data_IF_554936082451
#
_entry.id   IF_554936082451
#
_cell.length_a   1.000
_cell.length_b   1.000
_cell.length_c   1.000
_cell.angle_alpha   90.00
_cell.angle_beta   90.00
_cell.angle_gamma   90.00
#
_symmetry.space_group_name_H-M   'P 1'
#
loop_
_entity.id
_entity.type
_entity.pdbx_description
1 polymer ?
#
# COMPACT_ATOMS: atom_id res chain seq x y z
N UNK A 1 0.25 25.98 -11.41
CA UNK A 1 1.35 26.54 -11.93
C UNK A 1 1.52 28.00 -11.41
N UNK A 2 0.77 29.05 -11.87
CA UNK A 2 1.39 30.23 -11.53
C UNK A 2 1.40 30.95 -9.94
N UNK A 3 0.68 30.20 -9.36
CA UNK A 3 0.63 30.18 -7.89
C UNK A 3 2.18 29.78 -7.48
N UNK A 4 2.66 28.85 -7.95
CA UNK A 4 3.66 27.54 -7.45
C UNK A 4 5.31 28.29 -8.07
N UNK A 5 5.13 29.20 -8.89
CA UNK A 5 6.19 30.54 -9.26
C UNK A 5 6.44 30.92 -8.24
N UNK A 6 5.00 31.71 -7.76
CA UNK A 6 5.42 32.84 -6.55
C UNK A 6 5.72 32.48 -5.39
N UNK A 7 5.34 30.91 -5.30
CA UNK A 7 5.73 30.10 -4.05
C UNK A 7 6.79 29.70 -3.94
N UNK A 8 7.56 29.32 -5.15
CA UNK A 8 8.87 28.98 -5.10
C UNK A 8 10.12 30.46 -5.02
N UNK A 9 9.78 31.32 -5.65
CA UNK A 9 10.20 32.73 -5.80
C UNK A 9 10.36 33.11 -3.96
N UNK A 10 9.16 32.98 -3.49
CA UNK A 10 8.63 33.91 -1.84
C UNK A 10 9.75 32.44 -1.35
N UNK A 11 9.97 31.40 -1.17
CA UNK A 11 10.45 30.15 -0.15
C UNK A 11 11.83 30.29 -0.41
N UNK A 12 12.15 30.76 -1.57
CA UNK A 12 13.94 30.84 -2.06
C UNK A 12 14.59 32.58 -0.96
N UNK A 13 13.78 33.45 -1.98
CA UNK A 13 13.46 34.37 -0.45
C UNK A 13 13.71 34.40 0.35
N UNK A 14 12.74 34.00 1.41
CA UNK A 14 12.38 33.54 2.88
C UNK A 14 14.26 33.00 3.50
N UNK A 15 14.33 31.79 2.29
CA UNK A 15 15.13 30.91 2.47
C UNK A 15 16.78 31.77 2.60
N UNK A 16 16.89 33.35 1.96
CA UNK A 16 18.18 33.91 1.68
C UNK A 16 17.81 34.84 2.81
N UNK A 17 16.61 35.23 2.93
CA UNK A 17 16.37 36.94 4.36
C UNK A 17 17.00 35.95 5.68
N UNK A 18 16.48 34.78 6.12
CA UNK A 18 16.45 33.96 7.13
C UNK A 18 18.33 33.18 7.76
N UNK A 19 18.72 33.22 6.32
CA UNK A 19 20.37 33.39 6.03
C UNK A 19 21.37 34.12 6.71
N UNK A 20 21.12 35.39 5.96
CA UNK A 20 21.81 36.67 5.93
C UNK A 20 21.36 37.98 6.22
N UNK A 21 20.13 38.27 7.18
CA UNK A 21 19.63 38.56 7.91
C UNK A 21 18.56 38.22 8.72
N UNK A 22 18.74 37.02 9.11
CA UNK A 22 18.31 36.48 10.25
C UNK A 22 19.00 35.83 11.35
N UNK A 23 18.40 34.97 12.10
CA UNK A 23 18.77 34.41 12.98
C UNK A 23 20.48 33.59 12.81
N UNK A 24 20.97 33.51 11.64
CA UNK A 24 21.94 32.98 11.22
C UNK A 24 23.25 34.23 10.87
N UNK A 25 22.78 35.03 10.94
CA UNK A 25 23.52 36.36 10.76
C UNK A 25 25.16 36.42 10.92
N UNK A 26 25.12 36.13 11.93
CA UNK A 26 26.30 36.07 12.78
C UNK A 26 27.42 34.96 12.27
N UNK A 27 26.80 33.85 11.74
CA UNK A 27 27.52 32.84 10.80
C UNK A 27 27.98 32.95 9.19
N UNK A 28 27.44 33.81 8.39
CA UNK A 28 27.44 33.93 7.04
C UNK A 28 28.51 35.14 6.74
N UNK A 29 29.23 34.51 6.35
CA UNK A 29 30.32 35.08 5.12
C UNK A 29 29.48 35.32 3.91
N UNK A 30 28.86 36.19 3.50
CA UNK A 30 28.16 36.29 2.24
C UNK A 30 29.29 36.52 1.05
N UNK A 31 29.47 35.46 0.33
CA UNK A 31 30.62 35.76 -0.66
C UNK A 31 30.06 35.99 -1.88
N UNK A 32 28.79 35.83 -1.93
CA UNK A 32 27.59 36.67 -3.34
C UNK A 32 26.78 37.38 -3.04
N UNK A 33 26.34 38.47 -4.18
CA UNK A 33 25.41 39.25 -3.87
C UNK A 33 23.91 38.97 -3.85
N UNK A 34 23.01 39.58 -3.65
CA UNK A 34 21.64 39.45 -3.32
C UNK A 34 21.44 39.46 -5.06
N UNK A 35 21.57 39.73 -6.07
CA UNK A 35 21.56 39.83 -7.54
C UNK A 35 21.77 38.38 -7.61
N UNK A 36 23.10 37.91 -7.75
CA UNK A 36 23.52 36.64 -8.16
C UNK A 36 22.37 35.76 -7.24
N UNK A 37 22.47 35.78 -6.05
CA UNK A 37 21.06 34.62 -5.76
C UNK A 37 20.01 34.58 -6.57
N UNK A 38 19.14 35.79 -6.61
CA UNK A 38 18.44 35.89 -7.03
C UNK A 38 17.99 35.51 -8.49
N UNK A 39 19.43 35.59 -9.33
CA UNK A 39 19.55 34.65 -10.64
C UNK A 39 19.25 33.55 -10.86
N UNK A 40 19.35 32.60 -9.86
CA UNK A 40 19.49 31.69 -9.62
C UNK A 40 17.94 31.12 -9.87
N UNK A 41 17.10 31.97 -9.67
CA UNK A 41 15.53 31.76 -9.79
C UNK A 41 15.07 31.32 -11.15
N UNK A 42 15.93 31.94 -12.09
CA UNK A 42 15.57 31.73 -13.62
C UNK A 42 15.88 30.62 -13.61
N UNK A 43 16.36 29.29 -13.09
CA UNK A 43 16.88 27.77 -13.11
C UNK A 43 15.86 27.14 -11.91
N UNK A 44 15.64 27.89 -11.01
CA UNK A 44 15.42 27.01 -9.94
C UNK A 44 13.41 26.82 -10.43
N UNK A 45 13.12 28.00 -11.13
CA UNK A 45 11.27 28.02 -10.85
C UNK A 45 11.47 27.26 -12.22
N UNK A 46 11.66 27.15 -13.30
CA UNK A 46 11.74 25.82 -15.12
C UNK A 46 11.66 24.41 -13.97
N UNK A 47 13.02 24.34 -13.37
CA UNK A 47 13.52 23.26 -12.72
C UNK A 47 12.14 22.47 -11.87
N UNK A 48 11.80 23.04 -11.25
CA UNK A 48 10.54 22.68 -10.36
C UNK A 48 9.40 22.82 -10.84
N UNK A 49 9.25 23.15 -11.51
CA UNK A 49 7.72 23.72 -12.01
C UNK A 49 7.85 22.37 -13.03
N UNK A 50 8.85 21.51 -13.88
CA UNK A 50 9.08 20.04 -14.44
C UNK A 50 9.22 19.44 -13.48
N UNK A 51 9.51 19.59 -12.23
CA UNK A 51 9.51 18.43 -11.30
C UNK A 51 7.59 18.49 -10.70
N UNK A 52 7.26 19.03 -10.09
CA UNK A 52 5.88 19.03 -9.90
C UNK A 52 5.23 18.16 -11.17
N UNK A 53 5.96 18.82 -12.03
CA UNK A 53 4.81 18.05 -13.28
C UNK A 53 4.78 16.36 -13.83
N UNK A 54 6.09 16.01 -13.95
CA UNK A 54 6.82 14.59 -13.39
C UNK A 54 6.29 13.81 -12.06
N UNK A 55 6.02 14.52 -10.95
CA UNK A 55 5.24 14.05 -9.99
C UNK A 55 4.06 13.91 -9.61
N UNK A 56 3.32 14.14 -10.86
CA UNK A 56 1.80 14.32 -11.28
C UNK A 56 0.96 15.59 -10.19
N UNK A 57 1.84 16.21 -9.49
CA UNK A 57 1.48 17.54 -8.94
C UNK A 57 0.10 18.62 -9.40
N UNK A 58 0.08 18.43 -10.57
CA UNK A 58 -0.84 19.22 -11.22
C UNK A 58 -1.80 18.45 -11.77
N UNK A 59 -2.10 17.08 -11.38
CA UNK A 59 -3.49 16.57 -11.54
C UNK A 59 -4.50 16.88 -10.70
N UNK A 60 -5.56 16.70 -11.04
CA UNK A 60 -7.03 17.76 -10.47
C UNK A 60 -6.98 16.81 -9.29
N UNK A 61 -7.62 17.55 -7.92
CA UNK A 61 -7.22 17.13 -6.55
C UNK A 61 -8.52 16.90 -5.91
N UNK A 62 -9.22 16.13 -7.15
CA UNK A 62 -10.81 15.93 -6.59
C UNK A 62 -11.21 14.85 -5.55
N UNK A 63 -10.43 14.04 -5.87
CA UNK A 63 -9.75 12.43 -5.30
C UNK A 63 -9.16 11.97 -4.79
N UNK A 64 -7.79 12.74 -5.24
CA UNK A 64 -6.59 12.40 -4.61
C UNK A 64 -6.05 12.62 -2.94
N UNK A 65 -5.82 11.68 -2.28
CA UNK A 65 -5.19 11.78 -0.96
C UNK A 65 -4.50 12.92 -0.58
N UNK A 66 -4.92 13.97 0.54
CA UNK A 66 -3.13 15.08 1.06
C UNK A 66 -2.51 14.12 1.44
N UNK A 67 -1.86 12.63 1.76
CA UNK A 67 -0.62 12.10 1.74
C UNK A 67 -0.04 11.67 0.46
N UNK A 68 -0.94 11.60 -0.56
CA UNK A 68 -0.03 11.75 -1.85
C UNK A 68 0.46 12.57 -2.58
N UNK A 69 -1.02 13.70 -1.94
CA UNK A 69 0.01 15.30 -2.47
C UNK A 69 1.41 15.85 -1.96
N UNK A 70 1.23 15.73 -0.57
CA UNK A 70 2.59 15.71 0.52
C UNK A 70 3.81 15.19 0.13
N UNK A 71 3.41 13.61 -0.11
CA UNK A 71 4.32 12.73 -0.57
C UNK A 71 5.17 13.32 -2.16
N UNK A 72 4.32 13.54 -2.90
CA UNK A 72 5.16 14.19 -4.29
C UNK A 72 5.72 15.57 -4.29
N UNK A 73 4.93 16.74 -3.46
CA UNK A 73 5.77 17.34 -2.42
C UNK A 73 7.47 17.05 -2.35
N UNK A 74 7.20 16.58 -1.74
CA UNK A 74 8.99 15.70 -0.61
C UNK A 74 9.62 15.33 -1.55
N UNK A 75 8.94 14.22 -2.50
CA UNK A 75 9.37 13.91 -3.43
C UNK A 75 10.42 14.77 -4.77
N UNK A 76 9.94 15.56 -4.92
CA UNK A 76 10.47 16.75 -5.81
C UNK A 76 10.83 17.85 -5.15
N UNK A 77 10.78 18.12 -4.09
CA UNK A 77 11.43 18.68 -3.45
C UNK A 77 13.28 18.35 -3.24
N UNK A 78 13.04 17.11 -2.39
CA UNK A 78 13.96 16.34 -2.51
C UNK A 78 15.21 16.13 -3.97
N UNK A 79 14.35 15.46 -4.28
CA UNK A 79 15.22 15.49 -6.01
C UNK A 79 15.88 16.78 -6.76
N UNK A 80 14.92 17.72 -6.66
CA UNK A 80 15.15 19.38 -6.87
C UNK A 80 16.76 20.15 -6.39
N UNK A 81 16.64 19.31 -5.27
CA UNK A 81 17.81 20.13 -4.24
C UNK A 81 18.99 18.87 -4.22
N UNK A 82 18.99 17.85 -5.03
CA UNK A 82 19.44 16.94 -5.61
C UNK A 82 20.78 17.32 -7.09
N UNK A 83 19.79 17.71 -7.53
CA UNK A 83 19.80 18.66 -8.73
C UNK A 83 20.67 19.97 -9.26
N UNK A 84 20.22 20.72 -7.66
CA UNK A 84 20.45 22.01 -7.81
C UNK A 84 21.93 21.91 -7.08
N UNK A 85 22.67 20.93 -6.34
CA UNK A 85 23.37 21.07 -5.20
C UNK A 85 24.73 19.99 -6.29
N UNK A 86 24.52 19.46 -7.26
CA UNK A 86 24.96 18.42 -8.90
C UNK A 86 25.50 19.59 -9.22
N UNK A 87 24.51 20.09 -9.77
CA UNK A 87 25.02 21.19 -11.00
C UNK A 87 26.07 22.32 -9.96
N UNK A 88 25.56 22.95 -8.82
CA UNK A 88 26.35 24.12 -8.60
C UNK A 88 27.86 22.87 -7.86
N UNK A 89 28.09 21.47 -8.04
CA UNK A 89 29.77 20.98 -7.96
C UNK A 89 29.70 20.40 -9.38
N UNK A 90 29.66 20.68 -10.05
CA UNK A 90 29.88 20.72 -12.14
C UNK A 90 30.42 22.25 -11.82
N UNK A 91 29.47 23.14 -11.63
CA UNK A 91 30.12 24.29 -12.33
C UNK A 91 31.23 25.48 -11.42
N UNK A 92 31.41 24.07 -10.46
CA UNK A 92 32.69 24.80 -9.42
C UNK A 92 31.96 26.52 -8.84
N UNK A 93 30.44 26.27 -8.87
CA UNK A 93 29.80 27.50 -8.06
C UNK A 93 29.73 27.60 -6.79
N UNK A 94 30.53 26.72 -5.64
CA UNK A 94 30.86 26.51 -4.51
C UNK A 94 30.35 27.26 -3.70
N UNK A 95 30.54 28.44 -3.84
CA UNK A 95 30.12 29.73 -2.83
C UNK A 95 28.99 29.86 -2.41
N UNK A 96 27.44 29.60 -3.46
CA UNK A 96 26.20 29.67 -2.62
C UNK A 96 26.14 28.49 -1.23
N UNK A 97 25.51 29.46 -0.31
CA UNK A 97 26.01 28.81 0.84
C UNK A 97 24.87 27.54 0.92
N UNK A 98 24.96 26.27 1.48
CA UNK A 98 24.17 24.86 1.43
C UNK A 98 23.28 25.33 2.47
N UNK A 99 23.34 25.62 2.98
CA UNK A 99 22.08 25.97 4.41
C UNK A 99 21.30 26.56 3.61
N UNK A 100 21.80 27.93 3.16
CA UNK A 100 20.20 28.69 2.02
C UNK A 100 19.39 27.33 1.45
N UNK A 101 20.41 26.61 0.63
CA UNK A 101 19.75 25.97 0.24
C UNK A 101 18.63 24.47 0.68
N UNK A 102 19.15 24.14 1.66
CA UNK A 102 18.52 22.79 2.58
C UNK A 102 16.95 24.02 2.95
N UNK A 103 17.35 25.21 3.74
CA UNK A 103 16.68 25.91 4.37
C UNK A 103 15.40 26.30 2.88
N UNK A 104 15.78 26.46 1.79
CA UNK A 104 14.60 26.63 0.91
C UNK A 104 14.03 25.53 0.96
N UNK A 105 14.50 24.30 0.20
CA UNK A 105 13.62 23.04 0.52
C UNK A 105 12.80 22.84 1.36
N UNK A 106 12.92 22.73 2.72
CA UNK A 106 11.94 23.37 3.93
C UNK A 106 10.95 24.26 3.79
N UNK A 107 11.56 25.45 3.56
CA UNK A 107 10.28 26.21 3.55
C UNK A 107 9.12 26.23 2.44
N UNK A 108 10.10 25.69 1.12
CA UNK A 108 9.38 25.11 -0.41
C UNK A 108 8.51 24.48 0.05
N UNK A 109 8.36 23.00 0.83
CA UNK A 109 8.03 21.88 1.19
C UNK A 109 6.41 22.61 2.20
N UNK A 110 6.99 23.25 2.81
CA UNK A 110 6.08 23.90 4.02
C UNK A 110 4.93 24.83 3.36
N UNK A 111 5.63 25.88 2.49
CA UNK A 111 4.47 26.94 1.73
C UNK A 111 3.80 26.24 0.79
N UNK A 112 4.26 25.54 -0.28
CA UNK A 112 3.48 24.95 -1.44
C UNK A 112 2.49 23.71 -0.60
N UNK A 113 2.66 22.71 0.44
CA UNK A 113 1.67 22.41 1.24
C UNK A 113 0.73 23.18 1.84
N UNK A 114 0.97 24.14 2.19
CA UNK A 114 0.06 24.59 2.84
C UNK A 114 -0.66 25.68 1.90
N UNK A 115 -0.60 26.18 0.87
CA UNK A 115 -1.19 26.95 -0.46
C UNK A 115 -2.01 25.92 -1.40
N UNK A 116 -1.67 24.70 -1.36
CA UNK A 116 -2.30 23.79 -1.90
C UNK A 116 -3.45 23.34 -0.99
N UNK A 117 -3.55 23.15 0.30
CA UNK A 117 -4.31 22.80 1.50
C UNK A 117 -5.52 23.76 1.21
N UNK A 118 -4.78 25.45 1.19
CA UNK A 118 -5.71 26.26 0.82
C UNK A 118 -6.54 26.37 0.27
N UNK A 119 -6.05 26.16 -1.05
CA UNK A 119 -6.47 26.16 -2.43
C UNK A 119 -7.75 25.00 -2.30
N UNK A 120 -7.37 23.83 -1.36
CA UNK A 120 -8.38 22.77 -1.68
C UNK A 120 -9.27 23.04 -0.41
N UNK A 121 -9.03 23.72 0.10
CA UNK A 121 -10.46 23.92 1.16
C UNK A 121 -11.25 24.76 1.13
N UNK A 122 -10.61 26.02 0.13
CA UNK A 122 -11.94 26.91 -0.65
C UNK A 122 -12.70 25.88 -1.73
N UNK A 123 -11.77 25.27 -3.01
CA UNK A 123 -12.49 24.59 -4.06
C UNK A 123 -13.57 23.64 -3.26
N UNK A 124 -13.28 22.94 -1.99
CA UNK A 124 -14.26 22.40 -1.47
C UNK A 124 -15.16 22.88 -1.02
N UNK A 125 -14.85 24.19 -0.56
CA UNK A 125 -16.63 25.05 0.40
C UNK A 125 -17.29 25.07 -0.83
N UNK A 126 -16.54 25.93 -1.90
CA UNK A 126 -17.67 26.30 -3.39
C UNK A 126 -18.38 25.28 -3.44
N UNK A 127 -17.70 23.93 -3.92
CA UNK A 127 -17.91 22.34 -4.78
C UNK A 127 -19.66 22.42 -3.27
N UNK A 128 -19.29 22.31 -2.06
CA UNK A 128 -20.45 22.18 -0.84
C UNK A 128 -21.68 23.16 -1.31
N UNK A 129 -21.35 24.41 -1.74
CA UNK A 129 -22.45 25.70 -2.29
C UNK A 129 -22.86 25.46 -3.63
N UNK A 130 -22.32 24.43 -4.07
CA UNK A 130 -23.24 24.20 -5.57
C UNK A 130 -22.48 24.67 -6.57
N UNK A 131 -21.64 25.41 -6.37
CA UNK A 131 -20.34 26.09 -7.61
C UNK A 131 -18.91 24.93 -7.69
N UNK A 132 -18.49 24.99 -9.05
CA UNK A 132 -17.75 23.96 -9.80
C UNK A 132 -18.35 22.59 -9.71
N UNK A 133 -19.36 22.43 -9.54
CA UNK A 133 -20.02 21.20 -10.03
C UNK A 133 -19.50 20.56 -11.33
N UNK A 134 -19.74 19.22 -11.60
CA UNK A 134 -19.77 18.47 -12.54
C UNK A 134 -21.20 17.74 -12.39
N UNK A 135 -22.03 17.74 -14.01
CA UNK A 135 -22.91 17.08 -13.57
C UNK A 135 -22.58 15.51 -14.85
N UNK A 136 -22.96 14.72 -14.05
CA UNK A 136 -23.12 12.92 -14.27
C UNK A 136 -24.30 12.26 -14.52
N UNK A 137 -24.53 11.76 -15.82
CA UNK A 137 -25.59 10.86 -16.24
C UNK A 137 -24.88 9.30 -16.47
N UNK A 138 -25.91 8.68 -15.78
CA UNK A 138 -25.79 7.24 -15.05
C UNK A 138 -26.42 6.36 -16.89
N UNK A 139 -25.73 5.58 -17.42
CA UNK A 139 -25.87 4.71 -18.43
C UNK A 139 -25.93 3.35 -17.51
N UNK A 140 -27.18 2.42 -18.01
CA UNK A 140 -27.44 1.43 -17.20
C UNK A 140 -27.28 1.26 -15.48
N UNK A 141 -28.58 0.61 -14.69
CA UNK A 141 -28.46 0.48 -13.74
C UNK A 141 -28.09 -0.69 -12.94
N UNK A 142 -27.19 -0.86 -12.56
CA UNK A 142 -26.59 -1.50 -11.82
C UNK A 142 -25.92 -1.77 -10.37
N UNK A 143 -25.73 -2.69 -9.81
CA UNK A 143 -25.35 -2.35 -8.29
C UNK A 143 -23.58 -1.35 -8.40
N UNK A 144 -22.77 -1.04 -9.95
CA UNK A 144 -22.00 0.06 -9.66
C UNK A 144 -22.52 1.15 -9.44
N UNK A 145 -24.14 1.26 -10.36
CA UNK A 145 -24.28 2.51 -10.38
C UNK A 145 -24.88 2.76 -9.16
N UNK A 146 -25.47 1.87 -8.55
CA UNK A 146 -25.69 2.36 -7.07
C UNK A 146 -24.29 2.47 -5.88
N UNK A 147 -23.42 2.08 -5.93
CA UNK A 147 -21.95 2.17 -5.88
C UNK A 147 -21.48 3.79 -5.55
N UNK A 148 -21.46 3.93 -7.03
CA UNK A 148 -20.95 5.13 -7.62
C UNK A 148 -21.95 6.32 -7.34
N UNK A 149 -23.47 6.37 -7.15
CA UNK A 149 -24.48 6.92 -6.11
C UNK A 149 -23.87 7.28 -5.02
N UNK A 150 -23.73 5.97 -4.25
CA UNK A 150 -23.64 6.32 -2.46
C UNK A 150 -22.20 7.08 -2.38
N UNK A 151 -21.19 6.65 -3.14
CA UNK A 151 -19.49 7.21 -3.09
C UNK A 151 -19.79 9.02 -3.45
N UNK A 152 -20.52 9.39 -4.00
CA UNK A 152 -21.15 10.81 -4.55
C UNK A 152 -21.50 11.05 -3.19
N UNK A 153 -22.96 10.60 -2.98
CA UNK A 153 -23.49 11.31 -2.16
C UNK A 153 -22.64 11.55 -0.63
N UNK A 154 -21.40 11.01 -0.27
CA UNK A 154 -20.94 10.66 1.37
C UNK A 154 -20.01 11.49 1.23
N UNK A 155 -19.61 12.07 -0.18
CA UNK A 155 -18.53 12.77 -0.63
C UNK A 155 -18.47 13.91 -1.34
N UNK A 156 -19.64 14.93 -1.03
CA UNK A 156 -20.25 16.07 -1.61
C UNK A 156 -19.47 17.17 -2.30
N UNK A 157 -17.86 17.04 -1.29
CA UNK A 157 -16.83 17.86 -1.23
C UNK A 157 -16.53 17.44 -2.90
N UNK A 158 -16.39 16.09 -3.60
CA UNK A 158 -15.35 15.83 -4.87
C UNK A 158 -17.24 17.22 -5.63
N UNK A 159 -17.93 17.22 -5.77
CA UNK A 159 -18.60 18.36 -6.62
C UNK A 159 -19.54 17.10 -7.70
N UNK A 160 -19.60 16.29 -7.88
CA UNK A 160 -20.19 15.62 -8.45
C UNK A 160 -22.37 15.68 -7.97
N UNK A 161 -22.72 15.76 -9.47
CA UNK A 161 -24.15 15.61 -9.40
C UNK A 161 -24.53 14.90 -10.51
N UNK A 162 -25.14 14.16 -10.07
CA UNK A 162 -25.75 12.90 -10.66
C UNK A 162 -27.43 13.03 -11.18
N UNK A 163 -27.56 13.27 -12.94
CA UNK A 163 -29.03 14.03 -13.29
C UNK A 163 -30.18 13.02 -13.12
N UNK A 164 -29.65 11.90 -13.45
CA UNK A 164 -30.43 10.47 -13.47
C UNK A 164 -29.71 9.23 -13.95
N UNK A 165 -30.26 8.38 -14.33
CA UNK A 165 -29.96 7.01 -14.65
C UNK A 165 -30.78 6.85 -16.28
N UNK A 166 -30.11 6.38 -17.30
CA UNK A 166 -30.98 5.90 -18.25
C UNK A 166 -30.50 4.35 -18.45
N UNK A 167 -32.00 3.58 -18.27
CA UNK A 167 -31.68 1.80 -18.41
C UNK A 167 -32.97 1.76 -19.16
N UNK A 168 -32.52 0.69 -19.84
CA UNK A 168 -33.54 -0.08 -20.62
C UNK A 168 -34.73 -1.13 -20.09
N UNK A 169 -34.10 -1.72 -18.75
CA UNK A 169 -34.35 -2.99 -18.13
C UNK A 169 -35.47 -2.59 -17.04
N UNK A 170 -34.78 -1.08 -16.32
CA UNK A 170 -35.74 -0.71 -15.14
C UNK A 170 -36.98 0.65 -15.42
N UNK A 171 -37.87 0.25 -15.08
CA UNK A 171 -38.96 1.35 -14.78
C UNK A 171 -38.62 2.80 -14.87
N UNK A 172 -38.97 3.71 -15.86
CA UNK A 172 -38.44 5.11 -16.05
C UNK A 172 -39.32 5.69 -14.51
N UNK A 173 -39.19 6.60 -13.73
CA UNK A 173 -39.80 6.98 -12.24
C UNK A 173 -38.61 6.29 -11.12
N UNK A 174 -38.83 5.09 -11.39
CA UNK A 174 -37.63 4.22 -10.14
C UNK A 174 -36.60 5.07 -9.13
N UNK A 175 -36.50 5.33 -8.11
CA UNK A 175 -35.67 6.28 -7.88
C UNK A 175 -34.90 5.23 -6.88
N UNK A 176 -32.78 5.58 -6.67
CA UNK A 176 -32.22 5.21 -5.92
C UNK A 176 -31.59 6.32 -4.93
N UNK A 177 -31.75 6.94 -3.81
CA UNK A 177 -31.49 7.74 -3.35
C UNK A 177 -31.36 9.25 -3.35
N UNK A 178 -32.58 9.30 -3.71
CA UNK A 178 -33.30 10.50 -4.83
C UNK A 178 -32.35 10.81 -6.03
N UNK A 179 -32.01 9.88 -6.79
CA UNK A 179 -31.86 9.57 -8.53
C UNK A 179 -32.48 9.16 -8.82
N UNK A 180 -33.26 9.30 -9.88
CA UNK A 180 -34.57 8.67 -10.71
C UNK A 180 -33.78 8.28 -11.90
N UNK A 181 -34.11 7.25 -12.09
CA UNK A 181 -34.10 6.70 -13.52
C UNK A 181 -35.19 7.51 -14.89
N UNK A 182 -34.29 8.12 -15.39
CA UNK A 182 -35.23 9.36 -16.38
C UNK A 182 -36.19 8.76 -17.72
N UNK A 183 -34.96 7.66 -17.79
CA UNK A 183 -35.54 6.84 -19.76
C UNK A 183 -35.03 5.90 -20.01
N UNK A 184 -34.82 5.19 -21.14
CA UNK A 184 -34.54 4.28 -21.54
C UNK A 184 -32.87 5.00 -22.45
N UNK A 185 -31.87 4.13 -22.77
CA UNK A 185 -30.38 4.45 -23.04
C UNK A 185 -30.43 4.73 -24.25
N UNK A 186 -31.83 4.75 -25.21
CA UNK A 186 -32.08 5.35 -26.61
C UNK A 186 -32.07 7.32 -26.55
N UNK A 187 -32.81 7.64 -25.18
CA UNK A 187 -33.52 9.11 -25.55
C UNK A 187 -31.64 9.84 -24.42
N UNK A 188 -30.79 9.45 -24.84
CA UNK A 188 -29.87 9.89 -24.47
C UNK A 188 -29.41 11.24 -24.96
N UNK A 189 -29.31 10.81 -26.64
CA UNK A 189 -29.15 11.78 -27.81
C UNK A 189 -30.31 12.42 -27.72
N UNK A 190 -31.37 12.43 -27.23
CA UNK A 190 -32.30 13.80 -26.97
C UNK A 190 -32.52 14.58 -25.40
N UNK A 191 -31.73 13.68 -24.48
CA UNK A 191 -31.24 14.58 -23.01
C UNK A 191 -30.42 15.71 -23.23
N UNK A 192 -28.98 15.20 -24.32
CA UNK A 192 -27.90 15.49 -24.37
C UNK A 192 -28.12 17.48 -24.62
N UNK A 193 -28.89 17.79 -25.47
CA UNK A 193 -29.01 19.06 -26.14
C UNK A 193 -29.71 19.93 -25.06
N UNK A 194 -30.07 19.54 -24.27
CA UNK A 194 -31.08 20.23 -22.94
C UNK A 194 -30.54 20.04 -21.88
N UNK A 195 -29.57 19.40 -21.89
CA UNK A 195 -28.36 18.88 -20.02
C UNK A 195 -26.64 19.05 -20.59
N UNK A 196 -26.74 20.83 -19.56
CA UNK A 196 -25.24 21.05 -19.64
C UNK A 196 -24.52 19.29 -19.42
N UNK A 197 -24.33 18.40 -19.37
CA UNK A 197 -23.09 17.52 -18.81
C UNK A 197 -21.95 17.74 -19.13
N UNK A 198 -21.70 16.72 -18.13
CA UNK A 198 -20.07 17.26 -18.13
C UNK A 198 -19.32 15.50 -18.54
N UNK A 199 -20.13 14.77 -17.64
CA UNK A 199 -19.49 13.37 -17.69
C UNK A 199 -20.70 12.50 -17.76
N UNK A 200 -20.26 11.25 -19.14
CA UNK A 200 -21.19 9.75 -18.91
C UNK A 200 -20.50 9.30 -18.25
N UNK A 201 -21.16 8.66 -17.22
CA UNK A 201 -20.67 6.96 -16.81
C UNK A 201 -21.43 6.02 -17.04
N UNK A 202 -20.63 5.02 -17.85
CA UNK A 202 -21.34 3.30 -17.96
C UNK A 202 -21.27 2.46 -17.32
N UNK A 203 -22.48 2.17 -16.57
CA UNK A 203 -22.71 1.40 -15.22
C UNK A 203 -23.46 0.23 -15.78
N UNK A 204 -23.51 -0.25 -17.03
CA UNK A 204 -24.38 -1.58 -17.09
C UNK A 204 -24.01 -2.94 -16.01
N UNK A 205 -25.17 -3.46 -16.00
CA UNK A 205 -24.49 -4.90 -14.96
C UNK A 205 -23.50 -6.05 -15.97
N UNK A 206 -22.83 -6.96 -15.69
CA UNK A 206 -22.38 -7.66 -16.45
C UNK A 206 -22.89 -8.19 -17.97
N UNK A 207 -24.43 -9.29 -16.95
CA UNK A 207 -25.08 -9.51 -18.16
C UNK A 207 -25.65 -8.77 -19.47
N UNK A 208 -25.34 -7.75 -19.61
CA UNK A 208 -25.53 -6.77 -20.64
C UNK A 208 -24.78 -6.01 -21.20
N UNK A 209 -23.09 -6.55 -20.58
CA UNK A 209 -22.03 -5.89 -21.59
C UNK A 209 -21.50 -6.57 -23.04
N UNK A 210 -22.77 -7.72 -23.73
CA UNK A 210 -23.03 -7.70 -25.12
C UNK A 210 -23.80 -6.13 -25.88
N UNK A 211 -24.07 -5.59 -24.92
CA UNK A 211 -24.20 -4.21 -25.77
C UNK A 211 -23.48 -3.19 -25.38
N UNK A 212 -22.29 -3.16 -24.80
CA UNK A 212 -21.31 -2.38 -24.64
C UNK A 212 -20.59 -1.25 -25.50
N UNK A 213 -20.55 -1.81 -26.61
CA UNK A 213 -20.02 -1.58 -28.07
C UNK A 213 -20.98 -0.23 -28.42
N UNK A 214 -22.02 -0.73 -28.51
CA UNK A 214 -23.14 -0.17 -29.14
C UNK A 214 -23.59 1.20 -28.22
N UNK A 215 -23.36 0.89 -26.87
CA UNK A 215 -23.77 2.29 -25.64
C UNK A 215 -22.57 3.13 -25.82
N UNK A 216 -21.09 2.57 -26.20
CA UNK A 216 -20.09 3.08 -26.26
C UNK A 216 -20.18 3.99 -27.60
N UNK A 217 -20.14 3.47 -28.39
CA UNK A 217 -20.68 4.43 -29.46
C UNK A 217 -22.03 5.56 -29.70
N UNK A 218 -22.79 5.24 -29.06
CA UNK A 218 -23.92 5.92 -28.71
C UNK A 218 -23.35 7.17 -27.85
N UNK A 219 -22.70 6.73 -26.59
CA UNK A 219 -22.14 8.09 -25.86
C UNK A 219 -20.72 8.64 -26.98
N UNK A 220 -19.79 8.50 -27.17
CA UNK A 220 -18.94 9.06 -28.07
C UNK A 220 -19.90 9.82 -29.28
N UNK A 221 -21.10 9.64 -29.73
CA UNK A 221 -21.71 10.68 -30.85
C UNK A 221 -22.05 12.10 -29.88
N UNK A 222 -22.23 11.68 -28.64
CA UNK A 222 -22.58 13.01 -27.64
C UNK A 222 -21.35 14.27 -27.13
N UNK A 223 -20.15 13.46 -27.37
CA UNK A 223 -19.32 14.41 -27.52
C UNK A 223 -18.60 15.18 -26.22
N UNK A 224 -19.57 14.26 -25.22
CA UNK A 224 -19.27 14.13 -23.88
C UNK A 224 -18.36 13.16 -23.32
N UNK A 225 -17.36 13.35 -22.15
CA UNK A 225 -16.51 12.96 -21.65
C UNK A 225 -17.21 11.50 -20.99
N UNK A 226 -17.06 10.32 -21.45
CA UNK A 226 -17.35 8.79 -20.97
C UNK A 226 -16.42 8.05 -20.56
N UNK A 227 -16.67 7.44 -19.16
CA UNK A 227 -16.35 6.48 -18.45
C UNK A 227 -16.93 5.53 -18.27
N UNK A 228 -16.25 4.59 -18.10
CA UNK A 228 -16.79 3.11 -17.63
C UNK A 228 -16.19 2.69 -16.58
N UNK A 229 -17.75 2.24 -15.58
CA UNK A 229 -17.56 1.59 -14.55
C UNK A 229 -18.01 0.41 -14.66
N UNK A 230 -17.04 -0.93 -14.34
CA UNK A 230 -17.18 -2.24 -14.59
C UNK A 230 -17.76 -2.62 -13.25
N UNK A 231 -18.92 -3.76 -13.63
CA UNK A 231 -20.15 -4.15 -12.08
C UNK A 231 -19.22 -5.38 -11.54
N UNK A 232 -17.57 -5.53 -11.09
CA UNK A 232 -17.32 -6.55 -10.89
C UNK A 232 -17.03 -6.38 -9.38
N UNK A 233 -17.03 -5.80 -8.57
CA UNK A 233 -17.12 -5.76 -7.10
C UNK A 233 -17.46 -7.17 -6.45
N UNK A 234 -18.46 -7.63 -7.06
CA UNK A 234 -18.72 -9.11 -5.69
C UNK A 234 -18.26 -10.03 -6.02
N UNK A 235 -17.58 -10.03 -7.38
CA UNK A 235 -16.90 -10.92 -8.74
C UNK A 235 -14.77 -11.01 -7.88
N UNK A 236 -14.88 -9.73 -8.24
CA UNK A 236 -13.10 -9.50 -7.12
C UNK A 236 -13.53 -8.72 -6.14
N UNK A 237 -13.43 -9.75 -4.92
CA UNK A 237 -13.52 -9.27 -3.74
C UNK A 237 -12.44 -8.45 -3.21
N UNK A 238 -11.32 -8.27 -3.93
CA UNK A 238 -10.13 -7.54 -3.53
C UNK A 238 -9.84 -6.05 -4.36
N UNK A 239 -8.96 -5.61 -3.89
CA UNK A 239 -8.60 -4.29 -5.07
C UNK A 239 -8.02 -4.36 -6.44
N UNK A 240 -8.58 -4.70 -6.96
CA UNK A 240 -8.37 -4.84 -8.85
C UNK A 240 -7.21 -3.99 -8.80
N UNK A 241 -6.59 -3.63 -10.16
CA UNK A 241 -5.41 -2.40 -10.42
C UNK A 241 -5.73 -2.94 -12.03
N UNK A 242 -5.91 -1.64 -12.73
CA UNK A 242 -5.45 -2.07 -13.94
C UNK A 242 -3.59 -1.85 -14.85
N UNK A 243 -3.60 -2.78 -15.69
CA UNK A 243 -2.60 -2.40 -16.04
C UNK A 243 -2.38 -2.51 -17.35
N UNK A 244 -1.48 -1.43 -18.49
CA UNK A 244 -1.75 -1.68 -19.82
C UNK A 244 -0.95 -2.84 -20.47
N UNK A 245 -1.29 -3.52 -21.03
CA UNK A 245 -0.28 -4.71 -21.86
C UNK A 245 -0.43 -3.87 -23.64
N UNK A 246 0.51 -2.95 -23.93
CA UNK A 246 0.78 -2.74 -25.33
C UNK A 246 -0.42 -2.31 -25.94
N UNK A 247 -1.25 -1.70 -24.97
CA UNK A 247 -2.53 -1.39 -25.58
C UNK A 247 -3.78 -1.88 -25.48
N UNK A 248 -3.68 -2.98 -24.78
CA UNK A 248 -4.76 -4.48 -23.81
C UNK A 248 -5.05 -3.31 -22.49
N UNK A 249 -5.88 -2.97 -22.25
CA UNK A 249 -6.49 -2.97 -20.80
C UNK A 249 -6.77 -4.51 -20.25
N UNK A 250 -5.55 -4.73 -18.96
CA UNK A 250 -5.60 -5.69 -18.09
C UNK A 250 -6.31 -5.54 -16.89
N UNK A 251 -7.40 -6.34 -16.34
CA UNK A 251 -8.09 -5.75 -14.90
C UNK A 251 -7.43 -7.21 -14.30
N UNK A 252 -5.93 -6.68 -13.44
CA UNK A 252 -5.84 -7.80 -12.66
C UNK A 252 -6.16 -7.91 -11.24
N UNK A 253 -6.73 -9.16 -10.76
CA UNK A 253 -8.08 -9.69 -9.83
C UNK A 253 -7.68 -9.24 -8.38
N UNK A 254 -6.41 -8.76 -7.95
CA UNK A 254 -5.68 -8.52 -7.15
C UNK A 254 -4.36 -7.59 -6.81
N UNK A 255 -3.66 -6.85 -6.26
CA UNK A 255 -2.64 -6.11 -6.01
C UNK A 255 -2.23 -6.77 -4.95
N UNK A 256 -1.20 -7.21 -5.35
CA UNK A 256 0.19 -7.71 -4.77
C UNK A 256 1.07 -7.26 -4.82
N UNK A 257 1.65 -6.14 -3.59
CA UNK A 257 2.57 -5.33 -3.68
C UNK A 257 4.12 -6.09 -4.15
N UNK A 258 4.29 -7.12 -3.60
CA UNK A 258 5.37 -7.91 -3.38
C UNK A 258 5.52 -8.72 -4.62
N UNK A 259 4.83 -8.60 -5.58
CA UNK A 259 5.15 -9.40 -7.03
C UNK A 259 5.62 -8.52 -7.54
N UNK A 260 5.81 -6.74 -7.18
CA UNK A 260 6.78 -6.23 -8.23
C UNK A 260 8.29 -6.48 -7.31
N UNK A 261 8.85 -6.44 -8.51
CA UNK A 261 10.55 -7.25 -8.46
C UNK A 261 11.29 -6.35 -7.25
N UNK A 262 10.80 -4.89 -7.03
CA UNK A 262 11.50 -4.01 -6.28
C UNK A 262 11.01 -3.51 -4.81
N UNK A 263 9.82 -4.21 -4.85
CA UNK A 263 9.49 -4.50 -3.26
C UNK A 263 9.91 -5.58 -3.15
N UNK A 264 9.86 -6.60 -3.82
CA UNK A 264 10.81 -8.04 -3.62
C UNK A 264 12.05 -7.81 -3.31
N UNK A 265 12.81 -7.13 -4.12
CA UNK A 265 14.43 -7.01 -3.77
C UNK A 265 14.74 -6.44 -2.18
N UNK A 266 13.98 -4.95 -1.79
CA UNK A 266 13.91 -4.56 -0.73
C UNK A 266 13.82 -5.66 0.24
N UNK A 267 12.50 -6.20 0.16
CA UNK A 267 12.05 -6.98 1.18
C UNK A 267 13.11 -7.86 1.40
N UNK A 268 13.53 -8.63 0.74
CA UNK A 268 14.46 -9.73 0.34
C UNK A 268 15.78 -9.20 1.33
N UNK A 269 16.60 -8.15 1.04
CA UNK A 269 17.55 -7.31 1.71
C UNK A 269 17.16 -7.06 3.26
N UNK A 270 16.07 -6.84 3.49
CA UNK A 270 15.65 -6.58 4.74
C UNK A 270 15.28 -7.73 5.38
N UNK A 271 15.09 -9.04 5.11
CA UNK A 271 15.31 -10.42 5.78
C UNK A 271 16.73 -10.60 5.46
N UNK A 272 17.58 -10.47 4.65
CA UNK A 272 18.60 -10.83 4.73
C UNK A 272 19.66 -10.24 6.29
N UNK A 273 19.46 -8.87 6.12
CA UNK A 273 19.99 -8.00 6.88
C UNK A 273 19.70 -8.38 8.71
N UNK A 274 18.21 -8.31 8.11
CA UNK A 274 17.86 -8.56 10.32
C UNK A 274 17.49 -9.79 10.09
N UNK A 275 17.65 -11.29 8.96
CA UNK A 275 18.17 -12.16 10.28
C UNK A 275 19.40 -12.48 9.94
N UNK A 276 20.51 -11.84 9.55
CA UNK A 276 22.14 -12.12 10.19
C UNK A 276 22.41 -11.21 10.90
N UNK A 277 21.75 -10.41 11.34
CA UNK A 277 21.82 -9.66 12.45
C UNK A 277 21.28 -10.36 13.64
N UNK A 278 20.23 -10.71 13.93
CA UNK A 278 19.26 -11.57 14.64
C UNK A 278 20.14 -13.10 15.24
N UNK A 279 20.82 -13.54 13.87
CA UNK A 279 21.49 -14.80 13.57
C UNK A 279 22.72 -14.63 14.62
N UNK A 280 23.21 -13.23 15.05
CA UNK A 280 24.61 -12.63 15.52
C UNK A 280 24.38 -12.66 17.03
N UNK A 281 22.85 -11.70 16.98
CA UNK A 281 22.95 -11.28 18.41
C UNK A 281 22.60 -12.51 19.27
N UNK A 282 21.63 -13.65 18.65
CA UNK A 282 21.24 -14.55 19.36
C UNK A 282 21.95 -16.21 19.43
N UNK A 283 23.27 -15.90 18.96
CA UNK A 283 24.31 -17.26 18.73
C UNK A 283 24.86 -18.05 20.17
N UNK A 284 25.02 -16.33 21.15
CA UNK A 284 25.05 -17.55 21.85
C UNK A 284 24.09 -18.19 23.19
N UNK A 285 23.16 -17.40 23.07
CA UNK A 285 21.58 -18.59 23.34
C UNK A 285 21.48 -19.84 22.69
N UNK A 286 21.64 -19.77 21.34
CA UNK A 286 21.30 -20.77 20.40
C UNK A 286 22.48 -21.58 20.79
N UNK A 287 23.64 -21.48 21.31
CA UNK A 287 24.99 -22.56 21.28
C UNK A 287 24.53 -23.31 22.60
N UNK A 288 24.30 -21.87 23.85
CA UNK A 288 23.27 -22.57 24.86
C UNK A 288 22.24 -23.75 24.74
N UNK A 289 21.13 -23.50 24.56
CA UNK A 289 20.29 -23.97 24.07
C UNK A 289 20.62 -25.45 23.28
N UNK A 290 21.77 -25.55 22.32
CA UNK A 290 22.47 -26.37 21.92
C UNK A 290 23.05 -27.94 23.11
N UNK A 291 23.86 -26.97 23.63
CA UNK A 291 24.04 -27.92 24.88
C UNK A 291 23.42 -28.80 25.49
N UNK A 292 22.45 -27.99 26.06
CA UNK A 292 21.30 -27.99 27.10
C UNK A 292 20.25 -29.35 26.70
N UNK A 293 19.84 -29.21 25.16
CA UNK A 293 19.16 -30.51 24.80
C UNK A 293 19.83 -31.03 24.38
N UNK A 294 21.75 -31.67 23.90
CA UNK A 294 22.37 -32.52 24.06
C UNK A 294 22.73 -33.30 25.32
N UNK A 295 22.26 -32.51 26.29
CA UNK A 295 22.61 -33.09 27.54
C UNK A 295 21.02 -33.44 28.62
N UNK A 296 19.80 -33.36 27.89
CA UNK A 296 18.95 -33.77 28.08
C UNK A 296 18.31 -34.64 27.84
N UNK A 297 18.51 -34.95 26.15
CA UNK A 297 18.10 -35.68 25.41
C UNK A 297 18.95 -36.60 24.17
N UNK A 298 18.47 -37.59 23.79
CA UNK A 298 19.63 -38.10 22.78
C UNK A 298 19.16 -38.10 21.72
N UNK A 299 19.97 -37.84 20.55
CA UNK A 299 19.14 -37.63 18.75
C UNK A 299 19.46 -36.20 18.49
N UNK A 300 19.11 -35.72 17.51
CA UNK A 300 19.36 -34.71 16.51
C UNK A 300 19.02 -33.44 17.37
N UNK A 301 19.81 -32.24 17.42
CA UNK A 301 19.53 -30.89 17.74
C UNK A 301 18.30 -30.24 17.38
N UNK A 302 18.24 -30.10 15.43
CA UNK A 302 17.58 -29.87 15.22
C UNK A 302 16.07 -31.13 14.57
N UNK A 303 15.46 -30.03 14.95
CA UNK A 303 13.86 -30.87 14.16
C UNK A 303 13.88 -30.11 12.46
N UNK A 304 13.78 -31.21 11.58
CA UNK A 304 12.86 -30.27 10.57
C UNK A 304 11.47 -31.09 9.90
N UNK A 305 10.90 -29.91 9.79
CA UNK A 305 9.24 -30.39 9.52
C UNK A 305 8.90 -29.79 7.82
N UNK A 306 8.52 -30.43 7.10
CA UNK A 306 7.96 -29.92 6.12
C UNK A 306 6.68 -28.66 5.84
N UNK A 307 7.22 -27.81 5.30
CA UNK A 307 6.15 -26.84 5.68
C UNK A 307 5.98 -26.38 3.65
N UNK A 308 4.37 -25.69 3.84
CA UNK A 308 4.05 -25.12 2.49
C UNK A 308 4.49 -23.90 2.40
N UNK A 309 5.35 -22.93 1.27
CA UNK A 309 6.26 -21.74 1.57
C UNK A 309 5.43 -21.40 -0.02
N UNK A 310 6.26 -20.61 -0.56
CA UNK A 310 5.97 -19.27 -1.49
C UNK A 310 5.95 -20.27 -2.77
N UNK A 311 4.55 -20.31 -3.84
CA UNK A 311 4.25 -21.12 -5.06
C UNK A 311 3.94 -22.27 -4.64
N UNK A 312 3.28 -22.11 -3.53
CA UNK A 312 3.14 -23.97 -2.62
C UNK A 312 4.21 -24.63 -2.85
N UNK A 313 5.59 -24.74 -3.27
CA UNK A 313 6.63 -24.93 -2.73
C UNK A 313 7.39 -25.79 -1.29
N UNK A 314 7.16 -27.00 -1.24
CA UNK A 314 7.45 -27.25 -0.09
C UNK A 314 8.83 -26.97 0.58
N UNK A 315 9.47 -26.78 1.80
CA UNK A 315 10.61 -26.73 2.19
C UNK A 315 10.63 -27.19 4.09
N UNK A 316 11.88 -27.21 4.39
CA UNK A 316 12.19 -27.75 5.73
C UNK A 316 12.09 -26.97 6.94
N UNK A 317 11.45 -26.61 7.47
CA UNK A 317 11.17 -25.91 8.25
C UNK A 317 12.49 -26.14 9.31
N UNK A 318 13.00 -25.45 9.75
CA UNK A 318 13.92 -25.78 11.18
C UNK A 318 13.31 -25.43 12.60
N UNK A 319 13.43 -26.41 13.36
CA UNK A 319 13.27 -25.67 14.98
C UNK A 319 14.39 -26.62 15.93
N UNK A 320 14.39 -26.60 17.19
CA UNK A 320 15.26 -26.96 18.12
C UNK A 320 14.20 -28.08 18.34
N UNK A 321 14.72 -29.21 18.62
CA UNK A 321 14.01 -30.16 19.34
C UNK A 321 13.54 -30.09 20.48
N UNK A 322 12.44 -29.73 20.52
CA UNK A 322 11.54 -29.61 22.18
C UNK A 322 10.64 -30.81 22.73
N UNK A 323 10.47 -31.38 22.11
CA UNK A 323 10.16 -33.17 22.28
C UNK A 323 10.99 -34.48 22.06
N UNK A 324 10.81 -35.71 22.86
CA UNK A 324 10.58 -36.69 21.98
C UNK A 324 10.59 -37.10 21.17
N UNK A 325 11.85 -37.82 20.03
CA UNK A 325 11.77 -39.01 19.14
C UNK A 325 10.54 -39.23 19.19
N UNK A 326 9.64 -39.29 17.81
CA UNK A 326 8.63 -40.22 17.37
C UNK A 326 8.53 -41.00 16.27
N UNK A 327 8.14 -42.39 16.27
CA UNK A 327 8.24 -42.81 14.66
C UNK A 327 7.15 -41.83 13.36
N UNK A 328 7.69 -42.19 12.53
CA UNK A 328 6.67 -41.25 11.55
C UNK A 328 5.42 -41.56 11.54
N UNK A 329 5.05 -42.47 11.86
CA UNK A 329 3.46 -43.00 11.70
C UNK A 329 2.55 -42.19 12.53
N UNK A 330 2.98 -41.88 13.74
CA UNK A 330 2.02 -41.27 14.71
C UNK A 330 2.11 -39.16 14.35
N UNK A 331 3.41 -39.13 13.65
CA UNK A 331 3.61 -37.57 13.84
C UNK A 331 2.34 -36.97 12.81
N UNK A 332 1.99 -37.74 11.75
CA UNK A 332 0.82 -37.14 10.69
C UNK A 332 -0.51 -36.82 10.82
N UNK A 333 -0.83 -37.08 12.19
CA UNK A 333 -2.19 -37.14 12.58
C UNK A 333 -2.99 -36.33 13.64
N UNK A 334 -1.89 -35.38 14.54
CA UNK A 334 -2.36 -34.69 15.21
C UNK A 334 -1.47 -33.41 15.29
N UNK A 335 -2.79 -32.07 15.75
CA UNK A 335 -2.08 -30.93 16.22
C UNK A 335 -1.54 -31.23 17.67
N UNK A 336 -0.48 -30.47 18.33
CA UNK A 336 0.10 -30.60 19.58
C UNK A 336 -0.92 -29.81 20.52
N UNK A 337 -1.16 -30.66 21.13
CA UNK A 337 -2.72 -30.66 22.46
C UNK A 337 -2.03 -29.70 23.23
N UNK A 338 -2.53 -28.92 24.48
CA UNK A 338 -2.33 -28.36 25.64
C UNK A 338 -1.78 -29.35 26.68
N UNK A 339 -0.84 -28.92 26.86
CA UNK A 339 0.28 -30.00 28.07
C UNK A 339 0.85 -31.11 27.20
N UNK A 340 1.38 -31.37 26.81
CA UNK A 340 1.25 -32.70 25.48
C UNK A 340 2.51 -32.95 26.14
N UNK A 341 2.34 -34.52 26.77
CA UNK A 341 3.85 -35.10 27.68
C UNK A 341 4.73 -35.67 26.52
N UNK A 342 4.95 -35.24 25.52
CA UNK A 342 6.26 -35.53 24.79
C UNK A 342 7.17 -34.48 24.83
N UNK A 343 6.61 -33.55 25.87
CA UNK A 343 7.27 -32.42 25.76
C UNK A 343 8.56 -32.12 26.53
N UNK A 344 9.55 -32.54 26.32
CA UNK A 344 11.17 -32.43 26.92
C UNK A 344 11.08 -31.19 28.48
N UNK A 345 11.41 -31.43 29.31
CA UNK A 345 11.42 -30.03 30.38
C UNK A 345 12.15 -28.54 29.81
N UNK A 346 13.42 -29.20 29.29
CA UNK A 346 13.34 -27.73 28.32
C UNK A 346 13.23 -27.33 27.37
N UNK A 347 12.13 -28.14 26.62
CA UNK A 347 11.60 -28.38 25.54
C UNK A 347 10.12 -27.18 26.15
N UNK A 348 9.45 -27.27 26.99
CA UNK A 348 8.16 -26.72 28.06
C UNK A 348 8.86 -25.02 27.92
N UNK A 349 10.27 -24.66 28.41
CA UNK A 349 10.81 -23.25 28.16
C UNK A 349 11.18 -22.45 27.26
N UNK A 350 11.72 -23.45 25.79
CA UNK A 350 11.66 -23.30 24.69
C UNK A 350 10.60 -22.82 24.06
N UNK A 351 9.56 -23.46 24.31
CA UNK A 351 8.25 -23.24 23.76
C UNK A 351 7.55 -22.13 24.04
N UNK A 352 7.75 -21.74 25.47
CA UNK A 352 7.08 -20.07 26.53
C UNK A 352 7.54 -19.33 25.64
N UNK A 353 8.97 -19.52 25.70
CA UNK A 353 9.92 -18.34 25.69
C UNK A 353 9.83 -18.20 23.34
N UNK A 354 9.15 -19.06 22.50
CA UNK A 354 9.47 -19.44 21.34
C UNK A 354 11.29 -19.31 20.72
N UNK A 355 12.13 -19.43 21.85
CA UNK A 355 13.15 -20.10 21.25
C UNK A 355 13.63 -21.19 20.42
N UNK A 356 12.73 -21.65 20.95
CA UNK A 356 12.61 -23.30 19.63
C UNK A 356 12.58 -22.44 18.06
N UNK A 357 12.24 -21.55 17.79
CA UNK A 357 11.95 -21.12 16.39
C UNK A 357 12.97 -20.34 15.96
N UNK A 358 14.54 -20.18 16.44
CA UNK A 358 15.44 -19.19 16.17
C UNK A 358 16.38 -20.20 15.52
N UNK A 359 16.10 -21.69 15.02
CA UNK A 359 16.60 -21.85 14.09
C UNK A 359 16.39 -21.54 12.67
N UNK A 360 14.77 -20.99 12.36
CA UNK A 360 13.86 -20.75 11.31
C UNK A 360 14.90 -19.14 10.35
N UNK A 361 15.73 -18.59 11.36
CA UNK A 361 16.20 -17.30 10.89
C UNK A 361 17.42 -17.84 9.86
N UNK A 362 17.76 -19.37 10.06
CA UNK A 362 18.84 -19.90 8.67
C UNK A 362 17.93 -20.07 7.54
N UNK A 363 16.03 -20.59 7.89
CA UNK A 363 15.61 -20.76 6.29
C UNK A 363 15.52 -19.65 5.89
N UNK A 364 15.24 -18.45 6.57
CA UNK A 364 14.79 -16.69 6.08
C UNK A 364 16.17 -16.56 5.16
N UNK A 365 17.71 -16.80 5.41
CA UNK A 365 18.62 -16.39 5.12
C UNK A 365 18.90 -17.08 3.86
N UNK A 366 18.04 -18.32 3.60
CA UNK A 366 18.01 -19.31 2.35
C UNK A 366 17.37 -18.77 1.02
N UNK A 367 16.43 -18.18 1.80
CA UNK A 367 15.31 -17.42 1.01
C UNK A 367 13.89 -18.43 1.47
N UNK A 368 13.69 -19.22 2.14
CA UNK A 368 12.92 -20.76 2.29
C UNK A 368 11.64 -19.73 2.84
N UNK A 369 12.05 -18.83 3.87
CA UNK A 369 11.14 -17.69 4.49
C UNK A 369 11.23 -16.18 4.40
N UNK A 370 10.55 -15.35 5.38
CA UNK A 370 10.79 -13.91 5.83
C UNK A 370 10.67 -13.48 7.29
N UNK A 371 11.18 -12.47 7.72
CA UNK A 371 11.00 -12.30 9.16
C UNK A 371 9.67 -11.64 9.08
N UNK A 372 8.98 -11.30 8.38
CA UNK A 372 7.50 -10.97 8.61
C UNK A 372 6.49 -11.81 7.50
N UNK A 373 5.64 -12.45 7.37
CA UNK A 373 4.86 -13.13 6.48
C UNK A 373 3.38 -14.05 6.87
N UNK A 374 3.13 -14.41 6.33
CA UNK A 374 2.06 -15.46 7.11
C UNK A 374 2.83 -16.48 7.75
N UNK A 375 2.35 -17.27 8.33
CA UNK A 375 2.69 -18.20 9.39
C UNK A 375 2.32 -19.73 8.15
N UNK A 376 3.31 -20.84 7.96
CA UNK A 376 3.66 -21.56 6.63
C UNK A 376 3.22 -22.66 7.86
N UNK A 377 1.80 -23.34 7.01
CA UNK A 377 1.41 -24.82 7.55
C UNK A 377 1.89 -26.23 6.96
N UNK A 378 1.53 -27.29 7.68
CA UNK A 378 1.66 -28.61 7.17
C UNK A 378 1.30 -28.97 5.78
N UNK A 379 1.83 -29.51 4.67
CA UNK A 379 0.83 -30.36 3.60
C UNK A 379 -0.29 -30.39 3.66
N UNK A 380 -0.79 -31.77 4.59
CA UNK A 380 -1.88 -32.39 5.34
C UNK A 380 -3.08 -30.96 5.64
N UNK A 381 -2.50 -30.11 6.37
CA UNK A 381 -3.55 -28.81 6.67
C UNK A 381 -3.65 -28.01 5.43
N UNK A 382 -2.58 -27.55 4.42
CA UNK A 382 -3.29 -27.09 3.52
C UNK A 382 -4.15 -27.72 2.66
N UNK A 383 -4.17 -28.78 2.41
CA UNK A 383 -5.19 -29.82 1.26
C UNK A 383 -6.56 -29.22 1.96
N UNK A 384 -6.62 -29.59 3.24
CA UNK A 384 -7.80 -29.62 3.91
C UNK A 384 -8.15 -28.13 4.08
N UNK A 385 -7.57 -27.09 4.26
CA UNK A 385 -8.18 -25.60 4.53
C UNK A 385 -8.34 -25.19 3.12
N UNK A 386 -7.52 -25.45 1.84
CA UNK A 386 -7.75 -25.33 0.48
C UNK A 386 -9.28 -24.93 -0.13
N UNK A 387 -9.98 -26.73 0.36
CA UNK A 387 -11.43 -27.00 -0.03
C UNK A 387 -12.32 -25.81 1.55
N UNK A 388 -12.15 -25.86 2.13
CA UNK A 388 -13.11 -25.62 3.62
C UNK A 388 -13.02 -23.53 3.33
N UNK A 389 -11.49 -23.20 3.30
CA UNK A 389 -11.46 -21.68 3.14
C UNK A 389 -10.93 -21.08 1.52
N UNK A 390 -12.28 -20.01 1.24
CA UNK A 390 -11.96 -19.14 0.25
C UNK A 390 -10.81 -18.41 -0.14
N UNK A 391 -10.18 -18.47 -1.14
CA UNK A 391 -8.96 -17.97 -1.31
C UNK A 391 -7.80 -18.22 -0.54
N UNK A 392 -7.72 -19.18 0.70
CA UNK A 392 -6.53 -19.88 0.91
C UNK A 392 -5.56 -19.72 0.60
N UNK A 393 -5.32 -20.42 -0.71
CA UNK A 393 -3.71 -20.32 -1.29
C UNK A 393 -3.46 -18.82 -1.96
N UNK A 394 -4.07 -18.06 -1.76
CA UNK A 394 -3.41 -16.48 -2.08
C UNK A 394 -2.09 -16.27 -0.97
N UNK A 395 -1.99 -16.66 0.23
CA UNK A 395 -1.19 -16.72 1.42
C UNK A 395 0.22 -17.42 0.61
N UNK A 396 0.17 -18.53 -0.31
CA UNK A 396 1.59 -18.76 -0.78
C UNK A 396 2.05 -17.83 -1.85
N UNK A 397 1.26 -16.82 -2.13
CA UNK A 397 2.06 -16.04 -3.14
C UNK A 397 3.14 -14.96 -2.63
N UNK A 398 3.32 -15.01 -1.21
CA UNK A 398 4.13 -14.16 -0.16
C UNK A 398 5.12 -15.56 0.33
N UNK A 399 6.62 -15.52 0.20
CA UNK A 399 7.07 -15.94 1.85
C UNK A 399 6.73 -16.22 2.68
N UNK A 400 6.16 -17.15 3.62
CA UNK A 400 5.78 -17.64 4.97
C UNK A 400 6.64 -16.49 5.77
N UNK A 401 6.28 -15.95 7.02
CA UNK A 401 7.24 -15.52 7.63
C UNK A 401 7.48 -16.36 9.26
N UNK A 402 8.42 -15.85 9.92
CA UNK A 402 8.74 -16.06 11.34
C UNK A 402 7.62 -15.21 12.42
N UNK A 403 7.23 -14.41 11.82
CA UNK A 403 6.47 -13.54 12.64
C UNK A 403 5.24 -13.10 11.40
N UNK A 404 4.20 -12.54 11.90
CA UNK A 404 3.14 -11.93 11.13
C UNK A 404 1.66 -11.48 11.17
N UNK A 405 0.89 -10.54 10.49
CA UNK A 405 0.01 -9.95 11.20
C UNK A 405 -1.07 -10.36 11.66
N UNK A 406 -1.23 -11.81 11.41
CA UNK A 406 -2.20 -12.99 11.95
C UNK A 406 -1.60 -12.87 13.68
N UNK A 407 -0.34 -13.45 13.43
CA UNK A 407 0.44 -13.75 14.65
C UNK A 407 0.28 -12.79 15.81
N UNK A 408 0.35 -11.21 15.79
CA UNK A 408 0.69 -10.06 16.43
C UNK A 408 -0.87 -9.88 16.95
N UNK A 409 -1.70 -10.20 15.85
CA UNK A 409 -3.65 -10.18 16.41
C UNK A 409 -3.74 -10.99 17.22
N UNK A 410 -3.30 -11.86 17.54
CA UNK A 410 -3.75 -12.78 18.61
C UNK A 410 -4.07 -14.67 17.98
N UNK A 411 -3.90 -14.60 16.61
CA UNK A 411 -4.55 -16.07 15.86
C UNK A 411 -3.25 -16.85 15.58
N UNK A 412 -2.93 -16.64 16.77
CA UNK A 412 -1.85 -18.03 16.61
C UNK A 412 -2.16 -19.37 17.03
N UNK A 413 -1.87 -20.51 16.84
CA UNK A 413 -2.17 -22.12 17.66
C UNK A 413 -3.84 -22.45 16.97
N UNK A 414 -4.53 -23.03 18.10
CA UNK A 414 -6.15 -22.72 18.16
C UNK A 414 -6.82 -22.01 18.26
N UNK A 415 -6.80 -21.25 17.00
CA UNK A 415 -7.49 -20.04 17.10
C UNK A 415 -8.18 -19.88 16.16
N UNK A 416 -9.61 -19.00 15.56
CA UNK A 416 -10.40 -18.79 13.97
C UNK A 416 -9.36 -19.26 12.58
N UNK A 417 -9.09 -20.11 12.59
CA UNK A 417 -8.34 -20.41 11.02
C UNK A 417 -8.65 -19.09 10.11
N UNK A 418 -10.12 -18.58 9.50
CA UNK A 418 -10.55 -17.73 8.59
C UNK A 418 -10.37 -16.47 9.47
N UNK A 419 -10.32 -15.96 10.12
CA UNK A 419 -9.82 -14.84 10.67
C UNK A 419 -8.11 -14.77 10.59
N UNK A 420 -7.54 -16.24 10.45
CA UNK A 420 -6.15 -16.11 10.55
C UNK A 420 -5.78 -15.31 8.95
N UNK A 421 -6.35 -16.27 8.11
CA UNK A 421 -6.66 -15.76 6.80
C UNK A 421 -6.83 -14.76 6.46
N UNK A 422 -7.79 -14.01 6.96
CA UNK A 422 -8.53 -12.75 6.59
C UNK A 422 -7.04 -11.74 7.17
N UNK A 423 -6.30 -11.97 7.97
CA UNK A 423 -5.13 -11.06 8.44
C UNK A 423 -3.73 -11.90 7.83
N UNK A 424 -3.56 -12.41 6.80
CA UNK A 424 -2.52 -12.77 5.92
C UNK A 424 -2.67 -11.98 4.71
N UNK A 425 -4.52 -12.63 4.24
CA UNK A 425 -4.75 -11.23 3.20
C UNK A 425 -4.73 -10.01 3.24
N UNK A 426 -5.03 -9.38 4.28
CA UNK A 426 -4.67 -8.30 4.61
C UNK A 426 -3.33 -7.47 4.72
N UNK A 427 -2.48 -8.62 5.04
CA UNK A 427 -0.66 -8.45 5.15
C UNK A 427 -0.10 -8.34 3.35
N UNK A 428 -1.08 -9.14 2.95
CA UNK A 428 -0.73 -9.72 1.77
C UNK A 428 -0.88 -8.58 0.55
N UNK A 429 -2.13 -7.81 0.77
CA UNK A 429 -2.52 -7.04 -0.17
C UNK A 429 -2.20 -5.63 0.29
N UNK A 430 -1.87 -4.95 1.51
CA UNK A 430 -1.02 -4.03 1.93
C UNK A 430 -0.27 -4.02 2.53
N UNK A 431 0.75 -4.99 2.04
CA UNK A 431 2.48 -4.77 2.64
C UNK A 431 2.76 -3.36 1.91
N UNK A 432 3.80 -2.56 3.22
CA UNK A 432 4.99 -1.91 2.68
C UNK A 432 6.02 -2.10 3.50
N UNK A 433 7.14 -1.32 3.40
CA UNK A 433 8.45 -1.72 4.76
C UNK A 433 7.79 -0.69 6.06
N UNK A 434 7.32 0.08 5.96
CA UNK A 434 6.72 0.35 7.22
C UNK A 434 5.84 -0.51 8.35
N UNK A 435 4.75 -1.55 7.38
CA UNK A 435 3.81 -2.58 7.38
C UNK A 435 4.81 -3.79 8.23
N UNK A 436 5.81 -3.81 7.77
CA UNK A 436 6.86 -4.93 8.43
C UNK A 436 7.32 -4.29 9.32
N UNK A 437 8.02 -3.50 9.15
CA UNK A 437 8.69 -2.67 10.32
C UNK A 437 7.66 -2.25 11.94
N UNK A 438 6.83 -2.18 11.45
CA UNK A 438 5.29 -2.54 12.59
C UNK A 438 4.69 -3.71 13.51
N UNK A 439 4.94 -4.63 12.38
CA UNK A 439 4.82 -5.89 12.94
C UNK A 439 5.99 -6.18 13.32
N UNK A 440 7.10 -6.41 13.06
CA UNK A 440 8.39 -6.33 14.21
C UNK A 440 8.25 -5.93 15.43
N UNK A 441 8.12 -4.66 15.21
CA UNK A 441 7.99 -3.69 17.04
C UNK A 441 6.88 -4.24 17.66
N UNK A 442 5.57 -4.76 16.74
CA UNK A 442 4.48 -5.41 17.72
C UNK A 442 5.03 -6.91 18.12
N UNK A 443 5.58 -7.60 17.43
CA UNK A 443 6.07 -9.26 17.53
C UNK A 443 6.77 -8.86 19.07
N UNK A 444 8.16 -7.69 18.98
CA UNK A 444 8.57 -7.42 20.27
C UNK A 444 7.75 -7.46 21.50
N UNK A 445 6.90 -6.55 21.61
CA UNK A 445 5.93 -6.23 22.66
C UNK A 445 4.85 -6.91 23.37
N UNK A 446 4.45 -7.74 22.30
CA UNK A 446 3.39 -8.67 22.25
C UNK A 446 3.76 -9.83 22.49
N UNK A 447 4.91 -10.31 21.81
CA UNK A 447 5.83 -11.76 21.83
C UNK A 447 5.77 -11.97 23.65
N UNK A 448 6.07 -10.97 24.45
CA UNK A 448 6.37 -11.03 26.03
C UNK A 448 5.12 -11.07 26.59
N UNK A 449 4.02 -10.88 26.11
CA UNK A 449 2.59 -10.88 27.00
C UNK A 449 1.35 -11.94 26.32
N UNK A 450 1.81 -12.40 25.06
CA UNK A 450 0.83 -13.09 24.79
C UNK A 450 0.29 -14.38 25.49
N UNK A 451 -0.80 -14.86 26.32
CA UNK A 451 -1.21 -15.46 26.67
C UNK A 451 -1.48 -16.68 26.27
N UNK A 452 -0.94 -16.91 24.87
CA UNK A 452 -1.76 -18.16 23.88
C UNK A 452 -0.43 -19.02 22.95
N UNK A 453 0.90 -18.37 23.95
CA UNK A 453 2.18 -19.13 23.68
C UNK A 453 1.78 -20.81 24.61
N UNK A 454 1.76 -21.39 23.91
CA UNK A 454 1.77 -23.30 24.55
C UNK A 454 3.39 -23.57 24.64
#
# INVERSE_FOLDING_TARGET
MLIDVFVIAASYALAWLIRFQGIFEHSAVQSKTVQEYMFMLIFIIPGYVLLYQAFDLYTPMRMQGRCLVLAGIVKANALGLLIIMFALYNFKELDYSRLTLVSFCFINIVLEWLVRMFVFYILRDMRKKGMNQKQVLLVGYSRAAEEYVDRILQNPQWGYVIRGILDDNVPAGTTYKGVKVIGRIANLMIILPSSRLDEIAITLGLSEYYRLEEIVALCEKSGVHTKFIPDYNNIIPTKPYTEDILGLPVINIRYVPLSNTFNAMIKRTMDVIGSSIAIIVSSPVMLILCILIKLTSPGPLIYKQERVGLHNQTFRMYKFRSMEIQKESEEKKAWTVKNDPRVTGIGKFMRHTSLDELPQLFNILKGEMSLVGPRPERPFFVEKFREEIPRYMVKHQVRPGLTGWAQVNGYRGDTSIRKRIECDLYYIENWSVGFDIKIMFLTIFKGFINKNAY
#
